data_IF_874591058127
#
_entry.id   IF_874591058127
#
_cell.length_a   1.000
_cell.length_b   1.000
_cell.length_c   1.000
_cell.angle_alpha   90.00
_cell.angle_beta   90.00
_cell.angle_gamma   90.00
#
_symmetry.space_group_name_H-M   'P 1'
#
loop_
_entity.id
_entity.type
_entity.pdbx_description
1 polymer ?
#
# COMPACT_ATOMS: atom_id res chain seq x y z
N UNK A 1 -1.89 88.52 30.46
CA UNK A 1 -1.30 87.51 30.23
C UNK A 1 -2.13 86.41 28.77
N UNK A 2 -1.38 86.74 27.56
CA UNK A 2 -1.86 86.50 26.72
C UNK A 2 -1.38 85.23 26.15
N UNK A 3 -2.05 84.08 26.41
CA UNK A 3 -1.62 82.71 25.66
C UNK A 3 -2.23 83.02 24.04
N UNK A 4 -0.98 82.81 23.56
CA UNK A 4 -1.22 82.79 22.08
C UNK A 4 -1.80 81.39 21.20
N UNK A 5 -2.51 81.67 20.17
CA UNK A 5 -2.92 80.45 19.57
C UNK A 5 -2.38 79.25 19.45
N UNK A 6 -0.61 79.52 19.56
CA UNK A 6 -0.18 78.24 19.37
C UNK A 6 0.21 77.54 20.52
N UNK A 7 0.06 78.25 21.21
CA UNK A 7 -0.40 77.11 22.90
C UNK A 7 -1.22 76.04 22.87
N UNK A 8 -2.48 76.72 22.31
CA UNK A 8 -3.76 75.96 22.05
C UNK A 8 -3.22 74.41 21.04
N UNK A 9 -2.51 75.04 20.33
CA UNK A 9 -2.28 73.79 19.06
C UNK A 9 -1.57 73.11 19.60
N UNK A 10 -0.14 73.57 20.49
CA UNK A 10 0.53 72.14 20.80
C UNK A 10 -0.01 71.30 22.38
N UNK A 11 -0.68 72.22 22.80
CA UNK A 11 -1.59 71.74 23.74
C UNK A 11 -2.25 70.08 23.17
N UNK A 12 -3.48 70.84 22.20
CA UNK A 12 -4.10 69.97 21.40
C UNK A 12 -3.47 68.79 21.03
N UNK A 13 -2.43 68.97 20.36
CA UNK A 13 -1.37 68.36 19.71
C UNK A 13 -0.68 67.50 20.72
N UNK A 14 0.12 67.81 22.08
CA UNK A 14 0.15 66.98 22.83
C UNK A 14 -0.99 65.99 23.68
N UNK A 15 -2.27 66.53 23.74
CA UNK A 15 -3.45 65.31 24.33
C UNK A 15 -3.17 64.52 23.25
N UNK A 16 -3.65 64.60 21.93
CA UNK A 16 -3.79 63.79 20.96
C UNK A 16 -2.68 62.95 21.18
N UNK A 17 -1.22 63.11 20.76
CA UNK A 17 -0.30 61.94 21.61
C UNK A 17 -0.43 61.36 22.49
N UNK A 18 -0.20 61.81 23.39
CA UNK A 18 -0.84 60.98 24.79
C UNK A 18 -1.95 60.26 24.42
N UNK A 19 -3.44 60.28 24.14
CA UNK A 19 -4.03 59.78 23.50
C UNK A 19 -3.81 58.37 23.17
N UNK A 20 -2.98 58.75 21.79
CA UNK A 20 -2.46 57.57 20.73
C UNK A 20 -1.44 56.82 21.11
N UNK A 21 -0.33 57.36 21.95
CA UNK A 21 0.83 56.35 23.10
C UNK A 21 -0.65 55.29 23.76
N UNK A 22 -1.56 55.75 24.51
CA UNK A 22 -2.34 55.29 25.89
C UNK A 22 -2.80 54.28 24.72
N UNK A 23 -3.31 54.28 23.83
CA UNK A 23 -4.16 53.56 22.96
C UNK A 23 -3.32 52.58 22.67
N UNK A 24 -2.36 52.64 21.65
CA UNK A 24 -1.15 51.53 21.38
C UNK A 24 -0.35 50.71 22.59
N UNK A 25 -0.17 51.53 23.36
CA UNK A 25 0.64 50.75 24.51
C UNK A 25 -0.49 49.70 24.94
N UNK A 26 -1.83 50.26 25.27
CA UNK A 26 -3.20 49.29 25.76
C UNK A 26 -3.45 48.08 24.99
N UNK A 27 -3.21 48.59 23.28
CA UNK A 27 -3.52 47.27 22.76
C UNK A 27 -2.39 45.86 22.35
N UNK A 28 -1.45 46.64 22.86
CA UNK A 28 0.07 45.99 22.79
C UNK A 28 0.33 45.17 23.81
N UNK A 29 -0.42 45.57 24.69
CA UNK A 29 -0.26 44.60 26.36
C UNK A 29 -1.43 43.54 26.22
N UNK A 30 -2.76 43.88 25.40
CA UNK A 30 -4.18 42.97 25.61
C UNK A 30 -3.44 41.70 24.27
N UNK A 31 -2.82 42.30 23.40
CA UNK A 31 -2.24 41.35 22.04
C UNK A 31 -1.20 40.27 22.62
N UNK A 32 -0.63 40.67 23.44
CA UNK A 32 0.50 39.41 23.46
C UNK A 32 -0.20 38.80 24.77
N UNK A 33 -1.22 38.86 25.47
CA UNK A 33 -1.51 37.86 26.21
C UNK A 33 -2.23 36.47 25.02
N UNK A 34 -2.92 37.25 24.08
CA UNK A 34 -3.68 36.23 23.35
C UNK A 34 -2.80 35.56 22.32
N UNK A 35 -1.47 36.35 22.10
CA UNK A 35 -0.69 35.60 21.37
C UNK A 35 -0.51 34.39 21.87
N UNK A 36 0.19 34.72 23.08
CA UNK A 36 0.62 33.20 23.98
C UNK A 36 -0.26 32.10 24.11
N UNK A 37 -1.47 32.25 24.59
CA UNK A 37 -2.62 31.25 24.84
C UNK A 37 -2.68 31.04 23.03
N UNK A 38 -2.80 31.59 22.18
CA UNK A 38 -3.12 30.50 20.90
C UNK A 38 -1.51 29.82 20.83
N UNK A 39 -0.13 30.24 21.26
CA UNK A 39 0.97 29.21 20.71
C UNK A 39 0.88 28.50 21.40
N UNK A 40 0.31 28.35 22.89
CA UNK A 40 0.25 27.19 23.90
C UNK A 40 -0.78 26.07 23.08
N UNK A 41 -1.89 27.04 22.87
CA UNK A 41 -3.02 26.05 22.40
C UNK A 41 -1.95 24.97 21.09
N UNK A 42 -1.31 25.97 19.91
CA UNK A 42 -0.76 25.04 19.04
C UNK A 42 0.30 23.84 19.95
N UNK A 43 0.76 24.10 20.92
CA UNK A 43 1.99 23.35 21.27
C UNK A 43 0.91 21.97 21.49
N UNK A 44 0.30 22.20 22.80
CA UNK A 44 -1.26 21.35 22.73
C UNK A 44 -1.44 20.37 21.83
N UNK A 45 -2.00 20.49 20.81
CA UNK A 45 -2.20 20.15 19.64
C UNK A 45 -1.45 19.18 19.04
N UNK A 46 0.21 19.82 18.87
CA UNK A 46 1.00 19.31 18.39
C UNK A 46 1.54 17.76 19.42
N UNK A 47 1.40 18.24 20.80
CA UNK A 47 1.82 17.07 22.18
C UNK A 47 0.55 15.82 21.77
N UNK A 48 -0.59 16.26 21.25
CA UNK A 48 -1.81 15.56 21.35
C UNK A 48 -1.72 14.33 20.22
N UNK A 49 -1.34 15.28 18.92
CA UNK A 49 -1.09 14.67 17.63
C UNK A 49 0.16 13.99 17.77
N UNK A 50 1.28 13.97 18.47
CA UNK A 50 2.69 12.98 18.56
C UNK A 50 2.18 11.57 19.34
N UNK A 51 1.03 12.24 20.34
CA UNK A 51 0.85 10.87 21.35
C UNK A 51 0.03 9.93 20.66
N UNK A 52 -0.72 10.30 19.82
CA UNK A 52 -1.58 9.87 18.64
C UNK A 52 -0.72 8.65 17.89
N UNK A 53 0.13 8.89 17.22
CA UNK A 53 0.84 8.69 16.26
C UNK A 53 1.87 7.80 16.71
N UNK A 54 2.57 7.83 18.10
CA UNK A 54 3.16 7.71 18.56
C UNK A 54 2.01 5.76 19.27
N UNK A 55 0.91 5.93 19.75
CA UNK A 55 0.15 4.85 19.86
C UNK A 55 -0.02 4.15 19.13
N UNK A 56 -0.58 4.65 17.77
CA UNK A 56 -0.87 4.29 16.05
C UNK A 56 0.16 3.31 15.94
N UNK A 57 1.54 4.07 16.19
CA UNK A 57 2.70 3.03 15.47
C UNK A 57 2.95 2.04 16.51
N UNK A 58 2.70 1.74 17.53
CA UNK A 58 3.19 0.40 18.96
C UNK A 58 1.71 0.03 18.30
N UNK A 59 0.88 0.08 18.02
CA UNK A 59 -0.65 -0.78 17.69
C UNK A 59 -0.03 -1.45 16.32
N UNK A 60 0.25 -0.75 15.32
CA UNK A 60 0.67 -1.69 14.19
C UNK A 60 1.88 -2.70 14.19
N UNK A 61 3.13 -1.92 15.32
CA UNK A 61 3.97 -3.10 15.20
C UNK A 61 3.74 -4.31 16.25
N UNK A 62 2.58 -4.26 17.25
CA UNK A 62 2.08 -5.14 17.85
C UNK A 62 1.39 -6.27 16.68
N UNK A 63 0.31 -5.74 15.48
CA UNK A 63 -0.10 -6.15 14.94
C UNK A 63 1.02 -7.11 13.92
N UNK A 64 1.88 -6.27 13.05
CA UNK A 64 2.73 -6.99 12.44
C UNK A 64 3.13 -8.24 13.20
N UNK A 65 3.49 -7.63 14.41
CA UNK A 65 4.48 -9.16 15.27
C UNK A 65 3.58 -10.60 15.88
N UNK A 66 2.22 -10.13 15.90
CA UNK A 66 1.45 -11.45 15.69
C UNK A 66 1.40 -11.99 14.53
N UNK A 67 0.85 -10.97 13.74
CA UNK A 67 0.70 -11.61 12.39
C UNK A 67 2.27 -12.64 11.51
N UNK A 68 3.20 -11.90 12.06
CA UNK A 68 4.61 -12.51 11.77
C UNK A 68 4.55 -14.00 12.37
N UNK A 69 4.29 -13.93 13.70
CA UNK A 69 3.83 -15.20 14.44
C UNK A 69 3.14 -16.26 14.01
N UNK A 70 1.80 -15.72 13.69
CA UNK A 70 0.82 -16.85 13.28
C UNK A 70 1.16 -17.15 12.05
N UNK A 71 1.66 -16.47 10.70
CA UNK A 71 2.49 -17.22 9.79
C UNK A 71 3.55 -17.74 10.08
N UNK A 72 4.37 -17.45 11.34
CA UNK A 72 5.30 -18.89 11.57
C UNK A 72 4.64 -20.11 11.68
N UNK A 73 3.85 -19.93 12.61
CA UNK A 73 3.23 -21.08 13.27
C UNK A 73 2.92 -22.16 12.03
N UNK A 74 2.08 -21.18 10.45
CA UNK A 74 1.44 -21.70 9.44
C UNK A 74 2.17 -22.44 8.71
N UNK A 75 3.63 -21.51 8.57
CA UNK A 75 5.04 -22.47 8.05
C UNK A 75 5.31 -23.41 8.27
N UNK A 76 5.55 -23.53 10.24
CA UNK A 76 5.98 -24.81 10.64
C UNK A 76 4.72 -26.08 10.17
N UNK A 77 3.71 -25.85 10.41
CA UNK A 77 2.65 -26.55 10.11
C UNK A 77 3.03 -27.11 8.63
N UNK A 78 2.77 -26.45 7.40
CA UNK A 78 2.81 -26.38 6.38
C UNK A 78 4.42 -27.37 6.06
N UNK A 79 5.64 -26.88 6.61
CA UNK A 79 6.86 -27.19 5.97
C UNK A 79 7.17 -29.17 7.05
N UNK A 80 7.04 -28.84 7.82
CA UNK A 80 6.83 -30.19 8.80
C UNK A 80 6.12 -31.24 9.13
N UNK A 81 4.87 -30.55 9.22
CA UNK A 81 3.69 -31.83 9.37
C UNK A 81 2.78 -32.20 7.42
N UNK A 82 2.74 -30.82 6.56
CA UNK A 82 1.97 -31.63 5.51
C UNK A 82 2.92 -32.58 4.95
N UNK A 83 4.19 -32.90 4.66
CA UNK A 83 4.86 -33.68 4.25
C UNK A 83 4.70 -34.98 4.51
N UNK A 84 4.52 -35.31 5.38
CA UNK A 84 4.48 -36.55 5.75
C UNK A 84 2.99 -36.98 6.31
N UNK A 85 1.73 -35.87 5.80
CA UNK A 85 0.75 -36.56 5.89
C UNK A 85 0.28 -36.26 4.52
N UNK A 86 1.00 -36.12 3.73
CA UNK A 86 0.38 -36.15 2.20
C UNK A 86 1.65 -37.10 1.62
N UNK A 87 2.33 -37.66 1.88
CA UNK A 87 3.58 -39.40 1.63
C UNK A 87 2.71 -40.05 0.72
N UNK A 88 3.12 -40.01 -0.58
CA UNK A 88 2.59 -41.40 -1.36
C UNK A 88 0.82 -41.04 -2.09
N UNK A 89 0.46 -40.34 -1.61
CA UNK A 89 -0.74 -39.93 -1.64
C UNK A 89 -1.64 -39.20 -3.20
N UNK A 90 -0.02 -39.65 -4.11
CA UNK A 90 -0.58 -38.98 -5.47
C UNK A 90 0.66 -39.83 -6.32
N UNK A 91 1.28 -41.38 -5.51
CA UNK A 91 1.88 -42.60 -5.78
C UNK A 91 1.38 -42.52 -7.60
N UNK A 92 2.50 -42.60 -8.46
CA UNK A 92 1.62 -43.07 -9.93
C UNK A 92 1.04 -42.18 -10.67
N UNK A 93 0.85 -40.68 -9.86
CA UNK A 93 -0.19 -39.86 -10.82
C UNK A 93 1.05 -38.56 -11.78
N UNK A 94 1.21 -38.51 -13.06
CA UNK A 94 2.40 -37.47 -13.87
C UNK A 94 0.99 -36.45 -13.80
N UNK A 95 2.32 -35.16 -12.93
CA UNK A 95 1.45 -33.98 -13.18
C UNK A 95 2.39 -32.76 -14.10
N UNK A 96 1.51 -32.06 -14.76
CA UNK A 96 1.53 -31.27 -16.03
C UNK A 96 1.21 -29.50 -14.82
N UNK A 97 1.91 -28.84 -15.10
CA UNK A 97 2.12 -27.44 -14.27
C UNK A 97 1.84 -26.31 -15.32
N UNK A 98 0.75 -25.75 -15.58
CA UNK A 98 0.54 -24.69 -16.49
C UNK A 98 0.88 -23.63 -15.92
N UNK A 99 1.52 -22.40 -15.97
CA UNK A 99 1.66 -21.48 -15.05
C UNK A 99 1.33 -20.24 -15.92
N UNK A 100 0.32 -19.42 -16.00
CA UNK A 100 0.24 -18.28 -16.27
C UNK A 100 0.20 -17.29 -15.58
N UNK A 101 1.57 -16.95 -15.40
CA UNK A 101 1.80 -15.58 -14.35
C UNK A 101 3.78 -15.35 -14.25
N UNK A 102 3.92 -14.08 -14.60
CA UNK A 102 5.71 -13.72 -14.75
C UNK A 102 6.15 -14.23 -13.44
N UNK A 103 5.41 -14.17 -12.21
CA UNK A 103 6.19 -14.61 -11.05
C UNK A 103 6.91 -15.95 -10.98
N UNK A 104 8.12 -15.99 -10.40
CA UNK A 104 8.50 -17.55 -10.01
C UNK A 104 7.85 -18.87 -9.70
N UNK A 105 8.05 -19.98 -10.24
CA UNK A 105 7.00 -20.81 -9.76
C UNK A 105 7.22 -21.05 -8.38
N UNK A 106 5.74 -21.40 -7.38
CA UNK A 106 6.03 -21.77 -6.34
C UNK A 106 6.53 -22.91 -6.02
N UNK A 107 8.16 -22.50 -5.73
CA UNK A 107 8.60 -23.83 -5.09
C UNK A 107 8.12 -24.88 -4.24
N UNK A 108 7.53 -24.00 -3.31
CA UNK A 108 6.87 -25.08 -2.09
C UNK A 108 5.96 -25.83 -2.77
N UNK A 109 4.87 -25.90 -3.93
CA UNK A 109 3.81 -26.22 -4.64
C UNK A 109 4.39 -27.11 -5.12
N UNK A 110 5.36 -27.13 -5.85
CA UNK A 110 6.19 -28.11 -6.44
C UNK A 110 6.75 -28.97 -5.38
N UNK A 111 7.74 -28.51 -4.24
CA UNK A 111 8.04 -29.68 -3.51
C UNK A 111 6.95 -30.57 -2.60
N UNK A 112 6.00 -29.89 -2.29
CA UNK A 112 4.98 -30.61 -2.36
C UNK A 112 4.29 -31.49 -2.89
N UNK A 113 4.20 -31.38 -4.46
CA UNK A 113 3.68 -32.18 -5.05
C UNK A 113 4.11 -33.60 -5.48
N UNK A 114 5.91 -33.03 -5.40
CA UNK A 114 7.14 -34.59 -5.25
C UNK A 114 7.34 -35.41 -3.97
N UNK A 115 7.00 -34.69 -2.82
CA UNK A 115 6.48 -34.98 -1.55
C UNK A 115 5.51 -35.94 -1.54
N UNK A 116 4.54 -35.50 -2.05
CA UNK A 116 3.01 -36.61 -2.25
C UNK A 116 3.10 -37.59 -3.24
N UNK A 117 4.71 -38.26 -4.20
CA UNK A 117 4.57 -38.95 -4.74
C UNK A 117 4.18 -38.70 -6.50
N UNK A 118 3.92 -37.20 -6.44
CA UNK A 118 3.33 -37.00 -8.24
C UNK A 118 5.12 -36.71 -8.65
N UNK A 119 4.47 -37.40 -10.01
CA UNK A 119 5.65 -37.31 -11.39
C UNK A 119 4.88 -35.97 -11.91
N UNK A 120 5.97 -34.91 -11.91
CA UNK A 120 6.48 -34.07 -12.02
C UNK A 120 6.86 -34.04 -13.74
N UNK A 121 5.83 -33.97 -14.82
CA UNK A 121 6.57 -34.41 -16.33
C UNK A 121 6.28 -33.25 -16.64
N UNK A 122 5.84 -32.04 -16.89
CA UNK A 122 6.22 -30.61 -17.53
C UNK A 122 5.77 -29.50 -16.72
N UNK A 123 6.37 -28.72 -16.87
CA UNK A 123 6.12 -26.99 -16.71
C UNK A 123 6.32 -26.18 -17.48
N UNK A 124 4.84 -25.90 -17.96
CA UNK A 124 4.86 -24.42 -19.26
C UNK A 124 4.85 -23.11 -18.57
N UNK A 125 4.96 -22.60 -18.98
CA UNK A 125 5.28 -21.29 -18.64
C UNK A 125 4.73 -20.39 -19.47
N UNK A 126 3.53 -19.60 -19.47
CA UNK A 126 2.47 -18.63 -20.60
C UNK A 126 2.78 -17.20 -19.97
N UNK A 127 3.79 -16.41 -20.41
CA UNK A 127 3.89 -15.00 -20.15
C UNK A 127 2.46 -14.30 -20.34
N UNK A 128 1.90 -13.29 -19.24
CA UNK A 128 0.86 -12.83 -19.19
C UNK A 128 0.89 -11.11 -20.33
N UNK A 129 2.09 -10.78 -20.39
CA UNK A 129 2.42 -9.72 -21.56
C UNK A 129 2.65 -10.59 -22.84
N UNK A 130 2.67 -11.85 -22.88
CA UNK A 130 2.97 -12.37 -24.29
C UNK A 130 1.86 -11.81 -25.75
N UNK A 131 0.94 -11.41 -25.44
CA UNK A 131 0.04 -10.64 -26.24
C UNK A 131 0.36 -9.27 -26.17
N UNK A 132 0.51 -8.35 -25.19
CA UNK A 132 0.55 -7.20 -25.00
C UNK A 132 2.51 -6.68 -25.65
N UNK A 133 2.96 -7.70 -25.53
CA UNK A 133 4.68 -7.11 -26.27
C UNK A 133 4.85 -6.92 -27.52
N UNK A 134 3.77 -7.71 -28.27
CA UNK A 134 4.22 -7.76 -29.70
C UNK A 134 2.81 -7.69 -30.61
N UNK A 135 2.35 -6.70 -31.25
CA UNK A 135 1.01 -7.19 -32.25
C UNK A 135 1.06 -7.63 -33.41
N UNK A 136 2.01 -8.00 -33.26
CA UNK A 136 2.72 -9.58 -34.68
C UNK A 136 1.43 -11.01 -33.88
N UNK A 137 2.13 -10.67 -32.74
CA UNK A 137 1.71 -12.21 -32.07
C UNK A 137 0.59 -12.20 -31.47
N UNK A 138 -0.68 -11.45 -31.48
CA UNK A 138 -2.11 -11.12 -31.14
C UNK A 138 -2.51 -11.24 -32.67
N UNK A 139 -1.83 -11.00 -33.52
CA UNK A 139 -2.73 -11.44 -35.08
C UNK A 139 -2.45 -12.94 -35.11
N UNK A 140 -1.45 -13.32 -35.23
CA UNK A 140 -1.23 -15.08 -35.27
C UNK A 140 -1.73 -15.64 -34.91
N UNK A 141 -2.29 -15.18 -33.33
CA UNK A 141 -2.94 -16.33 -32.38
C UNK A 141 -4.75 -15.81 -32.92
N UNK A 142 -4.90 -14.42 -33.05
CA UNK A 142 -6.18 -14.47 -33.58
C UNK A 142 -6.74 -15.50 -34.39
N UNK A 143 -5.63 -15.04 -36.01
CA UNK A 143 -5.91 -15.95 -37.05
C UNK A 143 -6.26 -17.26 -36.74
N UNK A 144 -5.55 -18.39 -35.90
CA UNK A 144 -5.51 -19.44 -35.00
C UNK A 144 -7.07 -19.60 -34.00
N UNK A 145 -7.47 -18.86 -33.68
CA UNK A 145 -8.54 -18.50 -32.82
C UNK A 145 -10.22 -19.19 -33.88
N UNK A 146 -10.78 -19.91 -33.14
CA UNK A 146 -11.96 -20.58 -33.50
C UNK A 146 -13.14 -19.43 -33.17
N UNK A 147 -13.01 -18.78 -32.17
CA UNK A 147 -13.97 -17.91 -32.05
C UNK A 147 -13.12 -16.10 -31.59
N UNK A 148 -13.80 -15.47 -31.45
CA UNK A 148 -13.44 -14.02 -31.00
C UNK A 148 -13.10 -13.73 -29.27
N UNK A 149 -12.22 -13.82 -29.05
CA UNK A 149 -11.49 -13.56 -27.36
C UNK A 149 -11.44 -12.48 -27.21
N UNK A 150 -11.34 -11.57 -26.32
CA UNK A 150 -11.24 -10.59 -25.73
C UNK A 150 -10.01 -10.47 -24.94
N UNK A 151 -8.87 -9.42 -25.05
CA UNK A 151 -7.52 -9.52 -24.71
C UNK A 151 -7.61 -10.01 -22.99
N UNK A 152 -8.27 -9.67 -22.08
CA UNK A 152 -8.20 -9.74 -20.88
C UNK A 152 -8.35 -11.56 -20.73
N UNK A 153 -9.26 -12.40 -21.89
CA UNK A 153 -9.18 -13.90 -21.46
C UNK A 153 -8.85 -14.87 -22.47
N UNK A 154 -8.05 -14.19 -23.48
CA UNK A 154 -6.82 -14.87 -24.21
C UNK A 154 -5.96 -15.58 -23.45
N UNK A 155 -5.48 -15.72 -22.66
CA UNK A 155 -4.63 -16.25 -21.85
C UNK A 155 -4.91 -17.28 -21.28
N UNK A 156 -6.70 -17.38 -21.11
CA UNK A 156 -7.66 -18.00 -20.35
C UNK A 156 -7.84 -19.30 -20.95
N UNK A 157 -7.90 -18.53 -22.52
CA UNK A 157 -8.38 -19.57 -23.97
C UNK A 157 -7.31 -20.39 -24.08
N UNK A 158 -6.30 -19.74 -23.91
CA UNK A 158 -4.70 -20.46 -24.92
C UNK A 158 -4.78 -21.41 -23.24
N UNK A 159 -5.05 -21.18 -22.68
CA UNK A 159 -4.30 -22.71 -21.40
C UNK A 159 -5.40 -23.90 -21.51
N UNK A 160 -6.78 -23.64 -21.46
CA UNK A 160 -7.87 -24.11 -21.83
C UNK A 160 -7.31 -25.26 -23.07
N UNK A 161 -7.15 -24.27 -24.02
CA UNK A 161 -6.78 -24.77 -25.18
C UNK A 161 -5.71 -25.72 -25.44
N UNK A 162 -4.38 -25.45 -24.67
CA UNK A 162 -3.02 -26.24 -24.53
C UNK A 162 -3.32 -27.42 -23.04
N UNK A 163 -4.07 -27.27 -22.43
CA UNK A 163 -4.76 -28.34 -21.76
C UNK A 163 -5.68 -29.29 -22.46
N UNK A 164 -6.86 -29.16 -23.22
CA UNK A 164 -7.28 -30.10 -24.12
C UNK A 164 -6.39 -30.55 -24.93
N UNK A 165 -5.50 -30.18 -26.13
CA UNK A 165 -4.30 -30.49 -26.87
C UNK A 165 -3.22 -31.84 -26.02
N UNK A 166 -3.01 -31.25 -24.71
CA UNK A 166 -2.33 -32.34 -24.35
C UNK A 166 -3.35 -33.43 -23.24
N UNK A 167 -4.41 -33.37 -23.37
CA UNK A 167 -5.43 -34.33 -23.05
C UNK A 167 -5.84 -35.22 -23.92
N UNK A 168 -6.15 -34.75 -24.97
CA UNK A 168 -6.38 -35.44 -26.44
C UNK A 168 -5.16 -36.36 -26.83
N UNK A 169 -4.21 -36.04 -27.30
CA UNK A 169 -3.56 -36.30 -28.04
C UNK A 169 -2.48 -37.20 -27.18
N UNK A 170 -3.04 -37.81 -26.25
CA UNK A 170 -2.58 -38.91 -25.71
C UNK A 170 -2.87 -40.24 -25.79
#
# INVERSE_FOLDING_TARGET
>A
MMIGMRYYVIMSASIFMALGIGIFIGFALDGQEIFVEQQQGLISEVEQRFVEIKQENHRIESVIKSREKELQVYREVTDELLPGLVEDSLWGISVAIIQNSDELPYTGMMNMLTHAGADITSIIRIKKDYAADNPENTVILRENLDEPVENDDLCRYIAERLVNALLTDG
#
